data_IF_168203620509
#
_entry.id   IF_168203620509
#
_cell.length_a   1.000
_cell.length_b   1.000
_cell.length_c   1.000
_cell.angle_alpha   90.00
_cell.angle_beta   90.00
_cell.angle_gamma   90.00
#
_symmetry.space_group_name_H-M   'P 1'
#
loop_
_entity.id
_entity.type
_entity.pdbx_description
1 polymer ?
#
# COMPACT_ATOMS: atom_id res chain seq x y z
N UNK A 1 32.46 -5.95 12.84
CA UNK A 1 31.14 -5.91 12.21
C UNK A 1 30.90 -5.28 11.32
N UNK A 2 30.37 -6.19 9.44
CA UNK A 2 30.04 -4.60 8.61
C UNK A 2 28.38 -5.12 9.17
N UNK A 3 27.22 -3.92 8.78
CA UNK A 3 26.05 -3.79 9.09
C UNK A 3 25.50 -5.00 8.03
N UNK A 4 24.67 -5.99 8.26
CA UNK A 4 24.47 -6.86 7.23
C UNK A 4 22.80 -6.36 6.69
N UNK A 5 22.86 -5.89 5.53
CA UNK A 5 21.78 -5.71 4.93
C UNK A 5 20.78 -6.39 4.10
N UNK A 6 19.68 -6.53 3.73
CA UNK A 6 19.33 -7.16 1.96
C UNK A 6 18.37 -6.17 1.42
N UNK A 7 18.16 -6.48 -0.05
CA UNK A 7 17.39 -5.63 -0.48
C UNK A 7 16.47 -6.36 -1.77
N UNK A 8 15.02 -6.45 -1.73
CA UNK A 8 14.21 -7.01 -2.30
C UNK A 8 13.42 -6.80 -3.08
N UNK A 9 12.99 -6.49 -4.27
CA UNK A 9 11.98 -5.77 -5.40
C UNK A 9 10.74 -6.86 -5.59
N UNK A 10 9.71 -6.30 -4.66
CA UNK A 10 8.39 -7.46 -5.01
C UNK A 10 7.30 -6.64 -5.41
N UNK A 11 6.61 -7.62 -6.51
CA UNK A 11 5.83 -7.49 -7.56
C UNK A 11 4.38 -7.42 -6.47
N UNK A 12 3.41 -6.67 -6.48
CA UNK A 12 1.85 -6.45 -6.32
C UNK A 12 1.58 -6.28 -7.70
N UNK A 13 0.48 -7.40 -7.71
CA UNK A 13 -0.37 -7.46 -9.13
C UNK A 13 -1.41 -6.48 -8.91
N UNK A 14 -1.62 -5.90 -9.94
CA UNK A 14 -2.38 -4.66 -10.31
C UNK A 14 -4.10 -4.62 -9.23
N UNK A 15 -4.34 -3.36 -8.24
CA UNK A 15 -5.48 -3.97 -7.54
C UNK A 15 -6.12 -2.87 -8.12
N UNK A 16 -7.53 -3.00 -8.32
CA UNK A 16 -9.04 -1.88 -7.90
C UNK A 16 -8.65 -1.22 -7.08
N UNK A 17 -9.40 0.30 -7.35
CA UNK A 17 -9.17 1.19 -6.41
C UNK A 17 -10.19 0.60 -4.56
N UNK A 18 -8.80 0.75 -4.17
CA UNK A 18 -9.99 0.38 -2.26
C UNK A 18 -8.11 -0.03 -1.36
N UNK A 19 -8.61 0.07 -0.53
CA UNK A 19 -7.58 -0.56 0.46
C UNK A 19 -7.13 -2.13 0.84
N UNK A 20 -5.91 -2.46 0.38
CA UNK A 20 -6.13 -3.93 0.12
C UNK A 20 -4.64 -4.48 0.79
N UNK A 21 -4.91 -5.61 1.63
CA UNK A 21 -3.90 -6.17 2.85
C UNK A 21 -2.64 -6.56 1.56
N UNK A 22 -1.47 -6.65 2.00
CA UNK A 22 -0.46 -7.05 1.19
C UNK A 22 1.14 -7.87 2.32
N UNK A 23 0.33 -7.42 3.52
CA UNK A 23 1.47 -7.97 4.63
C UNK A 23 1.75 -9.62 4.18
N UNK A 24 0.40 -10.25 3.40
CA UNK A 24 1.01 -12.44 3.10
C UNK A 24 1.89 -12.14 1.95
N UNK A 25 2.08 -11.36 1.07
CA UNK A 25 2.95 -11.34 -0.06
C UNK A 25 3.71 -10.73 -0.17
N UNK A 26 3.77 -9.80 1.02
CA UNK A 26 5.28 -9.25 1.34
C UNK A 26 5.98 -10.42 2.37
N UNK A 27 5.59 -10.75 3.24
CA UNK A 27 6.29 -11.56 4.26
C UNK A 27 6.45 -12.99 3.22
N UNK A 28 5.88 -13.84 2.74
CA UNK A 28 6.01 -14.50 1.80
C UNK A 28 6.87 -14.39 1.32
N UNK A 29 7.21 -13.15 0.22
CA UNK A 29 8.52 -13.13 -0.76
C UNK A 29 9.82 -12.71 0.32
N UNK A 30 9.54 -11.82 1.60
CA UNK A 30 10.62 -11.56 2.03
C UNK A 30 11.10 -12.60 3.41
N UNK A 31 10.83 -13.55 3.60
CA UNK A 31 10.88 -14.10 4.61
C UNK A 31 12.17 -15.28 4.45
N UNK A 32 12.81 -15.89 3.61
CA UNK A 32 14.04 -15.92 3.38
C UNK A 32 15.16 -14.86 3.37
N UNK A 33 15.27 -13.85 2.99
CA UNK A 33 16.36 -12.71 3.38
C UNK A 33 16.20 -11.83 4.77
N UNK A 34 14.82 -12.27 5.69
CA UNK A 34 14.62 -11.98 6.72
C UNK A 34 15.13 -13.12 7.90
N UNK A 35 15.09 -14.30 7.73
CA UNK A 35 15.80 -15.57 8.27
C UNK A 35 17.61 -15.62 8.95
N UNK A 36 17.98 -14.34 8.69
CA UNK A 36 19.35 -13.54 8.87
C UNK A 36 19.18 -12.68 10.18
N UNK A 37 18.20 -12.22 10.37
CA UNK A 37 17.87 -10.64 11.00
C UNK A 37 17.48 -11.00 12.58
N UNK A 38 17.66 -10.74 13.12
CA UNK A 38 16.63 -10.77 14.50
C UNK A 38 15.86 -9.43 15.18
N UNK A 39 16.79 -8.65 14.87
CA UNK A 39 16.58 -7.05 14.76
C UNK A 39 16.80 -6.53 13.69
N UNK A 40 15.91 -5.44 13.31
CA UNK A 40 16.68 -4.73 12.24
C UNK A 40 15.29 -3.60 11.78
N UNK A 41 15.99 -2.37 10.96
CA UNK A 41 15.35 -1.71 10.18
C UNK A 41 14.45 -2.06 8.91
N UNK A 42 13.40 -2.71 8.46
CA UNK A 42 12.48 -2.16 7.50
C UNK A 42 12.09 -1.11 6.51
N UNK A 43 12.80 -1.30 5.54
CA UNK A 43 12.46 0.47 4.78
C UNK A 43 11.24 -0.16 3.55
N UNK A 44 10.02 0.59 3.47
CA UNK A 44 9.58 -0.05 2.45
C UNK A 44 9.17 1.03 1.50
N UNK A 45 9.50 0.98 -0.10
CA UNK A 45 9.60 1.96 -0.68
C UNK A 45 8.40 1.30 -2.04
N UNK A 46 7.59 2.32 -2.20
CA UNK A 46 6.86 1.92 -3.08
C UNK A 46 6.73 2.52 -4.30
N UNK A 47 7.21 2.38 -5.84
CA UNK A 47 7.52 2.75 -6.72
C UNK A 47 5.97 3.18 -7.66
N UNK A 48 5.22 3.76 -7.14
CA UNK A 48 4.17 4.29 -7.53
C UNK A 48 3.43 5.43 -7.30
N UNK A 49 2.95 6.19 -8.14
CA UNK A 49 2.77 7.69 -8.09
C UNK A 49 1.51 7.58 -7.44
N UNK A 50 0.22 6.38 -7.91
CA UNK A 50 -1.14 6.64 -8.09
C UNK A 50 -1.36 5.61 -6.79
N UNK A 51 -0.57 4.87 -5.95
CA UNK A 51 -0.86 4.35 -4.36
C UNK A 51 0.13 4.82 -3.52
N UNK A 52 -0.24 4.16 -2.42
CA UNK A 52 0.48 4.51 -1.16
C UNK A 52 0.97 3.29 0.12
N UNK A 53 1.76 3.24 1.04
CA UNK A 53 1.54 2.46 2.05
C UNK A 53 0.95 2.86 3.35
N UNK A 54 0.58 2.35 3.81
CA UNK A 54 0.17 2.60 5.09
C UNK A 54 0.41 1.22 6.18
N UNK A 55 0.58 1.65 6.89
CA UNK A 55 0.61 0.45 8.28
C UNK A 55 -0.27 1.07 9.43
N UNK A 56 -1.51 0.02 9.45
CA UNK A 56 -2.55 0.13 10.42
C UNK A 56 -2.92 -1.57 10.76
N UNK A 57 -3.98 -1.31 11.68
CA UNK A 57 -4.83 -2.59 12.47
C UNK A 57 -5.31 -3.25 11.39
N UNK A 58 -4.98 -4.81 11.11
CA UNK A 58 -5.73 -5.91 10.39
C UNK A 58 -6.28 -6.80 11.15
N UNK A 59 -6.89 -6.69 12.77
CA UNK A 59 -7.85 -7.76 13.26
C UNK A 59 -9.19 -7.53 12.89
N UNK A 60 -9.49 -6.64 12.43
CA UNK A 60 -11.10 -6.10 12.15
C UNK A 60 -11.41 -6.15 10.47
N UNK A 61 -11.99 -6.46 9.47
CA UNK A 61 -12.21 -5.86 8.15
C UNK A 61 -12.98 -4.67 8.45
N UNK A 62 -13.66 -4.34 9.30
CA UNK A 62 -14.65 -3.20 9.63
C UNK A 62 -13.35 -1.50 9.36
N UNK A 63 -12.40 -2.18 10.01
CA UNK A 63 -11.20 -1.23 10.03
C UNK A 63 -10.78 -0.81 8.58
N UNK A 64 -10.60 -1.66 7.29
CA UNK A 64 -10.13 -1.49 6.31
C UNK A 64 -11.36 -0.89 5.41
N UNK A 65 -12.45 -1.34 5.65
CA UNK A 65 -13.74 -0.08 5.28
C UNK A 65 -13.80 0.63 5.04
N UNK A 66 -13.75 1.30 6.89
CA UNK A 66 -13.84 2.85 7.12
C UNK A 66 -12.60 3.47 7.06
N UNK A 67 -11.48 3.01 6.73
CA UNK A 67 -10.84 3.81 6.02
C UNK A 67 -10.95 4.11 4.72
N UNK A 68 -11.58 2.90 3.77
CA UNK A 68 -11.47 3.50 2.58
C UNK A 68 -12.70 4.27 2.29
N UNK A 69 -14.20 4.23 3.45
CA UNK A 69 -15.02 4.93 3.01
C UNK A 69 -14.94 6.56 3.67
N UNK A 70 -13.41 6.73 4.59
CA UNK A 70 -12.82 7.82 5.11
C UNK A 70 -12.22 8.45 3.92
N UNK A 71 -11.66 7.99 2.70
CA UNK A 71 -10.53 8.21 1.99
C UNK A 71 -11.93 8.95 0.70
N UNK A 72 -12.65 7.99 0.11
CA UNK A 72 -13.62 7.82 -0.98
C UNK A 72 -14.60 9.77 -0.65
N UNK A 73 -14.08 9.84 0.69
CA UNK A 73 -15.27 11.36 1.14
C UNK A 73 -14.23 12.34 1.07
N UNK A 74 -12.87 12.36 1.62
CA UNK A 74 -11.72 13.58 1.53
C UNK A 74 -11.38 13.51 0.37
N UNK A 75 -11.12 12.78 -0.52
CA UNK A 75 -11.01 12.79 -2.15
C UNK A 75 -11.78 11.68 -2.84
N UNK A 76 -13.02 12.45 -2.91
CA UNK A 76 -14.49 11.73 -3.79
C UNK A 76 -13.70 11.59 -5.20
N UNK A 77 -14.16 10.65 -6.53
CA UNK A 77 -13.86 10.50 -7.62
C UNK A 77 -14.99 10.61 -8.39
N UNK A 78 -15.07 10.68 -9.19
CA UNK A 78 -15.98 10.64 -10.51
C UNK A 78 -15.65 12.11 -11.39
N UNK A 79 -16.74 12.12 -12.14
CA UNK A 79 -17.27 13.41 -13.28
C UNK A 79 -17.54 14.91 -12.25
N UNK A 80 -18.02 14.15 -10.63
CA UNK A 80 -18.77 15.52 -9.97
C UNK A 80 -17.50 15.87 -8.76
N UNK A 81 -16.42 15.50 -8.65
CA UNK A 81 -15.34 15.77 -8.01
C UNK A 81 -14.56 17.24 -8.40
N UNK A 82 -14.49 17.78 -7.58
CA UNK A 82 -14.21 19.44 -7.82
C UNK A 82 -12.55 19.09 -8.49
N UNK A 83 -11.83 18.32 -9.33
CA UNK A 83 -10.50 18.00 -9.54
C UNK A 83 -10.30 19.19 -10.78
N UNK A 84 -9.09 20.08 -10.54
CA UNK A 84 -8.71 20.92 -11.89
C UNK A 84 -7.67 19.82 -12.15
N UNK A 85 -7.02 18.92 -11.98
CA UNK A 85 -6.10 17.78 -12.83
C UNK A 85 -6.90 16.52 -13.45
N UNK A 86 -7.52 16.42 -14.25
CA UNK A 86 -7.86 14.91 -14.71
C UNK A 86 -7.33 14.73 -15.74
N UNK A 87 -6.13 14.84 -16.65
CA UNK A 87 -5.69 14.23 -17.57
C UNK A 87 -4.88 12.94 -17.00
N UNK A 88 -5.49 12.16 -15.94
CA UNK A 88 -4.98 10.69 -15.85
C UNK A 88 -5.37 9.34 -16.71
N UNK A 89 -4.55 8.79 -17.17
CA UNK A 89 -5.36 7.70 -17.94
C UNK A 89 -6.48 6.97 -17.44
N UNK A 90 -7.52 6.01 -18.22
CA UNK A 90 -8.60 5.38 -17.14
C UNK A 90 -7.88 4.46 -16.60
N UNK A 91 -6.30 3.57 -17.06
CA UNK A 91 -5.87 2.65 -15.76
C UNK A 91 -4.82 3.51 -14.58
N UNK A 92 -4.84 4.91 -14.70
CA UNK A 92 -4.58 5.56 -13.54
C UNK A 92 -5.53 6.75 -13.10
N UNK A 93 -6.38 6.46 -12.74
CA UNK A 93 -7.43 6.89 -12.29
C UNK A 93 -7.57 6.75 -10.44
N UNK A 94 -6.38 6.49 -10.20
CA UNK A 94 -5.50 6.24 -9.07
C UNK A 94 -4.73 7.71 -8.41
N UNK A 95 -4.30 8.18 -9.07
CA UNK A 95 -3.51 10.03 -8.36
C UNK A 95 -4.02 10.37 -7.41
N UNK A 96 -5.41 9.91 -7.06
CA UNK A 96 -6.47 10.62 -5.69
C UNK A 96 -7.18 9.48 -5.27
N UNK A 97 -7.69 8.35 -5.15
CA UNK A 97 -7.20 7.15 -4.16
C UNK A 97 -6.22 6.16 -4.53
N UNK A 98 -5.21 7.00 -3.98
CA UNK A 98 -4.17 5.96 -2.97
C UNK A 98 -4.86 4.60 -3.23
N UNK A 99 -4.40 3.31 -3.82
CA UNK A 99 -3.71 2.35 -3.70
C UNK A 99 -3.50 2.08 -1.89
N UNK A 100 -4.31 2.00 -1.36
CA UNK A 100 -3.69 1.91 0.36
C UNK A 100 -3.20 0.66 0.41
N UNK A 101 -2.21 0.38 0.35
CA UNK A 101 -1.25 -1.12 0.56
C UNK A 101 -1.26 -1.13 1.95
N UNK A 102 -1.97 -1.87 2.94
CA UNK A 102 -2.35 -2.20 4.33
C UNK A 102 -1.40 -3.35 4.73
N UNK A 103 -0.26 -2.65 5.54
CA UNK A 103 0.67 -3.58 6.40
C UNK A 103 0.26 -3.42 7.56
N UNK A 104 0.19 -4.72 8.31
CA UNK A 104 -0.03 -5.16 9.07
C UNK A 104 1.25 -6.11 10.11
N UNK A 105 1.34 -5.15 11.38
CA UNK A 105 2.92 -5.55 11.82
C UNK A 105 2.31 -6.13 13.73
N UNK A 106 1.80 -7.58 13.80
CA UNK A 106 1.48 -7.81 14.69
C UNK A 106 1.44 -9.59 14.85
#
# INVERSE_FOLDING_TARGET
>A
MAAKWAQKTVVVPAQRRGCHLITPKIVEEIQQDLSGFKCGLAHLFLQHTSASLTINENYDSDVQSDTETFLNRIVPEGRSAPWKHTLEEKSVSADKAVALYWIWIL
#
